data_IF_713387294703
#
_entry.id   IF_713387294703
#
_cell.length_a   1.000
_cell.length_b   1.000
_cell.length_c   1.000
_cell.angle_alpha   90.00
_cell.angle_beta   90.00
_cell.angle_gamma   90.00
#
_symmetry.space_group_name_H-M   'P 1'
#
loop_
_entity.id
_entity.type
_entity.pdbx_description
1 polymer ?
#
# COMPACT_ATOMS: atom_id res chain seq x y z
N UNK A 1 10.04 -5.36 11.28
CA UNK A 1 9.58 -6.50 10.36
C UNK A 1 10.16 -5.36 8.68
N UNK A 2 9.29 -4.34 8.74
CA UNK A 2 9.42 -3.50 7.52
C UNK A 2 10.61 -2.57 7.39
N UNK A 3 11.02 -1.99 8.72
CA UNK A 3 12.80 -1.20 8.67
C UNK A 3 14.19 -2.78 8.22
N UNK A 4 13.88 -4.11 8.82
CA UNK A 4 15.08 -4.93 8.66
C UNK A 4 14.94 -5.74 7.01
N UNK A 5 13.77 -5.64 6.28
CA UNK A 5 13.20 -5.82 5.15
C UNK A 5 13.96 -4.53 4.45
N UNK A 6 13.44 -3.67 4.63
CA UNK A 6 14.34 -2.36 3.87
C UNK A 6 15.90 -2.44 3.71
N UNK A 7 16.25 -2.79 4.98
CA UNK A 7 18.27 -2.71 5.26
C UNK A 7 18.24 -4.16 4.84
N UNK A 8 17.80 -4.78 4.15
CA UNK A 8 18.17 -6.51 3.54
C UNK A 8 17.31 -6.15 2.16
N UNK A 9 16.57 -5.55 1.75
CA UNK A 9 16.28 -5.62 -0.13
C UNK A 9 17.83 -4.85 -0.64
N UNK A 10 18.04 -5.45 -1.77
CA UNK A 10 19.27 -5.75 -2.41
C UNK A 10 18.65 -5.28 -3.97
N UNK A 11 17.66 -5.22 -4.00
CA UNK A 11 16.89 -4.70 -5.25
C UNK A 11 16.07 -3.39 -5.51
N UNK A 12 16.04 -2.26 -6.46
CA UNK A 12 15.48 -1.26 -6.90
C UNK A 12 14.51 -1.05 -6.50
N UNK A 13 13.62 -2.00 -6.58
CA UNK A 13 11.99 -2.14 -5.92
C UNK A 13 11.57 -2.07 -4.59
N UNK A 14 10.66 -0.83 -4.64
CA UNK A 14 9.64 -0.22 -3.60
C UNK A 14 9.72 -1.08 -2.89
N UNK A 15 10.18 -0.50 -1.08
CA UNK A 15 9.54 -1.85 0.14
C UNK A 15 8.76 -0.78 1.02
N UNK A 16 7.79 -0.48 1.17
CA UNK A 16 6.95 0.14 1.95
C UNK A 16 5.96 -0.23 3.04
N UNK A 17 5.89 0.50 3.75
CA UNK A 17 5.17 -0.12 5.24
C UNK A 17 4.14 0.95 5.29
N UNK A 18 2.70 0.74 5.19
CA UNK A 18 1.72 1.96 5.53
C UNK A 18 0.60 1.66 6.84
N UNK A 19 0.85 2.76 7.54
CA UNK A 19 0.61 2.94 8.87
C UNK A 19 -0.24 3.75 9.16
N UNK A 20 -2.07 2.93 8.93
CA UNK A 20 -2.93 3.90 9.04
C UNK A 20 -3.14 4.42 10.16
N UNK A 21 -3.43 5.92 10.75
CA UNK A 21 -3.88 6.32 11.48
C UNK A 21 -5.07 6.45 12.35
N UNK A 22 -4.99 6.73 13.77
CA UNK A 22 -6.51 6.81 14.09
C UNK A 22 -7.75 5.60 13.75
N UNK A 23 -6.71 3.87 13.50
CA UNK A 23 -7.97 2.96 13.13
C UNK A 23 -7.14 2.06 13.98
N UNK A 24 -7.99 0.81 14.22
CA UNK A 24 -7.70 -0.28 15.11
C UNK A 24 -7.68 -1.77 14.29
N UNK A 25 -7.89 -2.69 14.77
CA UNK A 25 -7.53 -4.18 13.82
C UNK A 25 -8.81 -4.04 13.07
N UNK A 26 -9.38 -3.31 12.71
CA UNK A 26 -10.36 -3.17 11.32
C UNK A 26 -11.74 -3.31 11.47
N UNK A 27 -11.96 -3.63 12.60
CA UNK A 27 -13.41 -3.47 13.49
C UNK A 27 -13.84 -1.94 13.50
N UNK A 28 -15.10 -1.64 12.70
CA UNK A 28 -15.58 -0.20 12.75
C UNK A 28 -14.89 1.11 12.04
N UNK A 29 -13.66 0.58 11.03
CA UNK A 29 -13.13 1.43 10.23
C UNK A 29 -13.84 2.35 9.07
N UNK A 30 -13.82 3.60 9.37
CA UNK A 30 -14.96 4.29 8.39
C UNK A 30 -14.59 3.65 6.95
N UNK A 31 -15.76 4.02 6.16
CA UNK A 31 -15.99 3.55 4.74
C UNK A 31 -15.01 3.90 4.10
N UNK A 32 -14.59 5.49 4.14
CA UNK A 32 -13.81 6.24 3.45
C UNK A 32 -12.48 5.69 3.48
N UNK A 33 -11.72 5.41 5.07
CA UNK A 33 -10.58 5.19 5.41
C UNK A 33 -10.18 3.46 4.50
N UNK A 34 -11.17 2.85 4.29
CA UNK A 34 -11.32 1.15 3.66
C UNK A 34 -10.98 1.74 1.97
N UNK A 35 -11.80 3.24 1.52
CA UNK A 35 -11.57 2.90 -0.13
C UNK A 35 -10.23 3.52 0.03
N UNK A 36 -9.47 4.18 0.48
CA UNK A 36 -8.24 4.74 0.93
C UNK A 36 -7.47 3.50 0.97
N UNK A 37 -7.44 3.03 1.71
CA UNK A 37 -6.34 1.60 2.13
C UNK A 37 -6.80 1.26 0.38
N UNK A 38 -7.56 0.68 -0.12
CA UNK A 38 -7.91 -0.07 -1.24
C UNK A 38 -7.13 0.55 -2.32
N UNK A 39 -7.13 1.78 -2.38
CA UNK A 39 -6.73 2.66 -3.77
C UNK A 39 -5.62 2.76 -3.64
N UNK A 40 -4.18 2.82 -2.16
CA UNK A 40 -3.35 2.46 -2.16
C UNK A 40 -2.91 1.30 -2.44
N UNK A 41 -3.55 0.20 -2.12
CA UNK A 41 -2.95 -1.34 -2.59
C UNK A 41 -3.09 -0.92 -3.85
N UNK A 42 -4.28 -1.27 -4.85
CA UNK A 42 -4.08 -1.03 -6.14
C UNK A 42 -3.70 -0.52 -6.59
N UNK A 43 -3.48 0.86 -7.04
CA UNK A 43 -2.80 1.64 -7.36
C UNK A 43 -1.09 1.04 -6.78
N UNK A 44 -0.22 0.69 -6.20
CA UNK A 44 0.78 0.43 -5.82
C UNK A 44 0.91 -1.27 -7.31
N UNK A 45 0.33 -2.06 -6.46
CA UNK A 45 0.07 -3.24 -7.60
C UNK A 45 0.29 -3.13 -9.19
N UNK A 46 -0.62 -1.99 -9.64
CA UNK A 46 -0.66 -1.58 -11.08
C UNK A 46 0.06 -0.71 -11.41
N UNK A 47 1.38 -0.08 -10.26
CA UNK A 47 2.34 0.55 -11.17
C UNK A 47 3.12 -0.36 -10.95
N UNK A 48 3.59 -1.40 -10.07
CA UNK A 48 4.44 -1.90 -9.52
C UNK A 48 4.40 -3.23 -10.59
N UNK A 49 3.21 -3.60 -11.30
CA UNK A 49 3.05 -4.65 -12.52
C UNK A 49 3.18 -3.95 -13.55
N UNK A 50 3.06 -2.34 -14.02
CA UNK A 50 3.09 -1.94 -14.82
C UNK A 50 2.05 -1.56 -16.32
N UNK A 51 0.61 -2.17 -15.20
CA UNK A 51 -0.57 -2.41 -15.54
C UNK A 51 -1.20 -0.69 -15.90
N UNK A 52 -0.23 0.20 -16.34
CA UNK A 52 -0.43 1.37 -16.50
C UNK A 52 -1.50 1.82 -17.60
N UNK A 53 -2.40 1.41 -17.87
CA UNK A 53 -3.57 1.41 -19.06
C UNK A 53 -5.08 1.41 -18.59
N UNK A 54 -5.33 2.21 -17.88
CA UNK A 54 -6.78 2.63 -18.17
C UNK A 54 -6.68 4.05 -17.95
N UNK A 55 -6.52 4.74 -18.86
CA UNK A 55 -6.67 6.33 -18.79
C UNK A 55 -8.72 6.68 -18.99
N UNK A 56 -9.28 7.66 -18.44
CA UNK A 56 -10.67 7.51 -18.46
C UNK A 56 -11.08 7.52 -19.82
#
# INVERSE_FOLDING_TARGET
YAATLQAKNGSDKPMLIRVERRAGHGAGKPISKRIDEMVDIYSFVMKELGMVGVAP
#
